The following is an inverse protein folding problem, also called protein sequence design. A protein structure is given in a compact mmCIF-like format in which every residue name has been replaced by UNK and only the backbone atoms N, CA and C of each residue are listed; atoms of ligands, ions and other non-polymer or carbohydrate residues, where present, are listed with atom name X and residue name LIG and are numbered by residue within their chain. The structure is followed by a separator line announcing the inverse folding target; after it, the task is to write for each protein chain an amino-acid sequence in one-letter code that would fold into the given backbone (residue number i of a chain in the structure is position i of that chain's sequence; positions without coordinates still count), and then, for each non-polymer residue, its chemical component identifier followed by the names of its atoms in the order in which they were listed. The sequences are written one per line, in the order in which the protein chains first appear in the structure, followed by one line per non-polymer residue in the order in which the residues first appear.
data_IF_385965795298
#
_entry.id   IF_385965795298
#
_cell.length_a   1.000
_cell.length_b   1.000
_cell.length_c   1.000
_cell.angle_alpha   90.00
_cell.angle_beta   90.00
_cell.angle_gamma   90.00
#
_symmetry.space_group_name_H-M   'P 1'
#
loop_
_entity.id
_entity.type
_entity.pdbx_description
1 polymer ?
#
# COMPACT_ATOMS: atom_id res chain seq x y z
N UNK A 1 6.59 29.19 -13.60
CA UNK A 1 6.68 29.13 -12.15
C UNK A 1 6.83 27.60 -12.05
N UNK A 2 7.97 27.18 -11.15
CA UNK A 2 8.27 25.81 -10.81
C UNK A 2 7.59 25.70 -9.52
N UNK A 3 6.62 24.56 -9.63
CA UNK A 3 5.73 24.51 -7.95
C UNK A 3 6.72 24.06 -7.70
N UNK A 4 6.86 24.69 -6.30
CA UNK A 4 7.77 23.86 -4.74
C UNK A 4 6.17 23.10 -4.39
N UNK A 5 6.76 21.63 -4.21
CA UNK A 5 6.04 20.87 -3.37
C UNK A 5 6.39 20.82 -2.20
N UNK A 6 5.85 20.95 -1.02
CA UNK A 6 5.45 20.73 0.01
C UNK A 6 5.66 19.59 0.79
N UNK A 7 6.39 18.60 1.33
CA UNK A 7 6.01 17.46 1.71
C UNK A 7 4.83 17.63 2.80
N UNK A 8 3.95 17.03 2.78
CA UNK A 8 2.61 17.09 3.27
C UNK A 8 2.55 15.64 4.65
N UNK A 9 2.44 15.92 5.85
CA UNK A 9 2.45 14.75 6.57
C UNK A 9 1.60 13.63 6.29
N UNK A 10 1.72 12.22 6.39
CA UNK A 10 1.16 10.89 5.79
C UNK A 10 -0.02 10.93 6.85
N UNK A 11 -0.88 10.90 6.31
CA UNK A 11 -2.09 10.69 7.81
C UNK A 11 -3.27 9.34 7.32
N UNK A 12 -3.81 8.91 8.42
CA UNK A 12 -4.64 7.90 8.02
C UNK A 12 -5.19 7.84 9.57
N UNK A 13 -6.50 7.95 8.96
CA UNK A 13 -7.49 7.63 10.50
C UNK A 13 -7.25 8.47 11.80
N UNK A 14 -6.42 9.54 11.19
CA UNK A 14 -6.29 10.82 12.48
C UNK A 14 -4.25 10.80 13.15
N UNK A 15 -4.08 9.75 12.78
CA UNK A 15 -2.28 9.20 12.88
C UNK A 15 -1.59 9.62 12.18
N UNK A 16 -0.68 10.61 12.18
CA UNK A 16 0.60 10.33 11.54
C UNK A 16 1.59 9.71 11.35
N UNK A 17 2.13 9.21 10.49
CA UNK A 17 3.17 8.17 10.26
C UNK A 17 4.62 8.93 9.32
N UNK A 18 5.71 8.33 10.08
CA UNK A 18 6.61 8.87 9.45
C UNK A 18 6.95 7.93 8.10
N UNK A 19 6.46 6.41 7.69
CA UNK A 19 7.29 5.55 6.85
C UNK A 19 5.94 5.49 5.87
N UNK A 20 5.89 5.61 4.48
CA UNK A 20 4.66 5.66 3.67
C UNK A 20 4.99 4.17 3.00
N UNK A 21 5.83 3.09 4.22
CA UNK A 21 5.73 2.00 3.40
C UNK A 21 4.91 1.39 4.10
N UNK A 22 4.21 0.39 4.12
CA UNK A 22 3.17 -0.33 4.71
C UNK A 22 3.40 -2.10 4.40
N UNK A 23 3.52 -3.01 4.85
CA UNK A 23 4.49 -4.23 4.62
C UNK A 23 3.23 -5.50 5.39
N UNK A 24 3.10 -6.64 4.46
CA UNK A 24 2.10 -7.49 4.71
C UNK A 24 3.41 -8.39 5.83
N UNK A 25 2.58 -9.36 6.27
CA UNK A 25 2.90 -10.55 7.42
C UNK A 25 3.12 -11.70 6.62
N UNK A 26 2.12 -11.50 5.49
CA UNK A 26 2.47 -13.04 4.54
C UNK A 26 3.52 -13.86 4.03
N UNK A 27 3.76 -15.27 4.06
CA UNK A 27 4.60 -15.62 3.11
C UNK A 27 5.99 -16.19 3.58
N UNK A 28 6.17 -15.34 3.86
CA UNK A 28 7.86 -15.36 5.38
C UNK A 28 8.04 -16.68 5.44
N UNK A 29 9.10 -17.38 5.84
CA UNK A 29 9.28 -18.68 5.77
C UNK A 29 9.11 -19.12 7.20
N UNK A 30 9.10 -18.19 8.32
CA UNK A 30 8.77 -18.30 10.08
C UNK A 30 8.48 -16.70 10.70
N UNK A 31 8.05 -16.66 11.64
CA UNK A 31 7.64 -15.33 12.31
C UNK A 31 8.94 -14.39 13.22
N UNK A 32 10.40 -15.30 12.91
CA UNK A 32 11.49 -14.10 13.29
C UNK A 32 11.84 -13.81 11.87
N UNK A 33 11.88 -14.01 10.78
CA UNK A 33 12.17 -13.62 9.36
C UNK A 33 11.54 -12.52 9.24
N UNK A 34 9.39 -13.21 9.35
CA UNK A 34 8.92 -11.77 9.37
C UNK A 34 9.11 -10.44 10.19
N UNK A 35 9.28 -10.70 11.58
CA UNK A 35 10.11 -9.54 12.48
C UNK A 35 10.83 -8.88 11.89
N UNK A 36 11.81 -9.56 11.19
CA UNK A 36 13.37 -8.99 11.07
C UNK A 36 13.35 -8.02 9.74
N UNK A 37 12.22 -8.58 8.70
CA UNK A 37 11.81 -7.65 7.42
C UNK A 37 11.06 -7.03 8.00
N UNK A 38 10.08 -7.11 8.61
CA UNK A 38 9.42 -5.47 8.89
C UNK A 38 9.94 -4.86 9.64
N UNK A 39 10.65 -5.11 10.75
CA UNK A 39 12.15 -3.64 11.14
C UNK A 39 12.49 -3.08 10.54
N UNK A 40 13.30 -3.86 9.38
CA UNK A 40 14.69 -3.50 8.46
C UNK A 40 13.95 -2.35 7.31
N UNK A 41 12.32 -2.87 7.50
CA UNK A 41 11.79 -1.94 5.87
C UNK A 41 11.43 -0.82 7.04
N UNK A 42 11.24 -0.58 8.38
CA UNK A 42 11.08 0.50 8.93
C UNK A 42 9.76 1.21 9.04
N UNK A 43 8.50 0.26 8.51
CA UNK A 43 7.02 0.43 8.62
C UNK A 43 6.15 0.46 10.09
N UNK A 44 5.66 1.26 9.41
CA UNK A 44 4.99 1.96 10.74
C UNK A 44 3.41 1.32 11.10
N UNK A 45 2.94 0.54 10.05
CA UNK A 45 1.56 -0.42 9.06
C UNK A 45 1.56 -1.75 8.83
N UNK A 46 1.33 -2.51 9.49
CA UNK A 46 1.13 -3.95 9.00
C UNK A 46 0.00 -4.71 8.86
N UNK A 47 0.11 -4.98 7.57
CA UNK A 47 -1.44 -5.67 7.62
C UNK A 47 -1.06 -7.32 7.67
N UNK A 48 -2.19 -8.02 7.53
CA UNK A 48 -2.26 -9.08 8.10
C UNK A 48 -3.34 -9.77 7.40
N UNK A 49 -3.89 -11.15 6.99
CA UNK A 49 -5.11 -11.17 6.45
C UNK A 49 -6.03 -12.09 7.62
N UNK A 50 -7.09 -11.94 7.93
CA UNK A 50 -8.06 -12.12 9.21
C UNK A 50 -7.75 -13.47 9.73
N UNK A 51 -8.52 -14.14 8.17
CA UNK A 51 -8.78 -15.23 7.74
C UNK A 51 -7.64 -16.68 7.81
N UNK A 52 -6.82 -15.69 8.05
CA UNK A 52 -5.14 -16.83 8.02
C UNK A 52 -4.05 -16.52 9.23
N UNK A 53 -4.63 -15.70 9.96
CA UNK A 53 -3.49 -15.06 11.14
C UNK A 53 -3.91 -15.58 12.29
N UNK A 54 -2.65 -16.29 13.21
CA UNK A 54 -3.67 -16.46 14.63
C UNK A 54 -3.14 -15.21 15.47
N UNK A 55 -4.19 -14.82 16.21
CA UNK A 55 -4.38 -13.64 17.00
C UNK A 55 -4.53 -13.70 18.56
N UNK A 56 -4.00 -15.38 18.73
CA UNK A 56 -4.38 -16.16 20.06
C UNK A 56 -5.40 -16.63 19.97
N UNK A 57 -6.15 -17.10 18.66
CA UNK A 57 -7.43 -17.58 19.31
C UNK A 57 -7.11 -19.57 19.08
N UNK A 58 -5.59 -19.65 18.49
CA UNK A 58 -5.52 -20.71 18.44
C UNK A 58 -4.15 -20.75 19.53
N UNK A 59 -4.27 -21.53 20.84
CA UNK A 59 -3.95 -22.50 21.95
C UNK A 59 -2.03 -22.90 21.48
N UNK A 60 -1.07 -22.77 21.64
CA UNK A 60 -0.25 -23.31 21.23
C UNK A 60 0.57 -23.52 20.04
N UNK A 61 -0.19 -22.47 19.07
CA UNK A 61 0.34 -21.76 17.89
C UNK A 61 1.30 -20.30 17.54
N UNK A 62 1.64 -20.12 16.90
CA UNK A 62 2.42 -18.71 16.66
C UNK A 62 1.53 -17.51 16.88
N UNK A 63 1.41 -16.88 17.43
CA UNK A 63 0.75 -15.74 17.72
C UNK A 63 1.12 -14.28 17.06
N UNK A 64 0.66 -13.54 15.90
CA UNK A 64 1.23 -12.68 15.37
C UNK A 64 1.54 -11.11 16.60
N UNK A 65 0.79 -11.16 17.36
CA UNK A 65 0.70 -9.74 18.63
C UNK A 65 2.30 -10.29 19.32
N UNK A 66 2.64 -11.56 19.24
CA UNK A 66 4.04 -11.52 20.34
C UNK A 66 4.83 -11.77 19.52
N UNK A 67 4.72 -11.56 18.23
CA UNK A 67 5.94 -11.17 17.48
C UNK A 67 6.04 -9.38 16.93
N UNK A 68 4.75 -8.93 17.07
CA UNK A 68 4.65 -7.83 16.62
C UNK A 68 4.11 -6.60 17.38
N UNK A 69 4.60 -5.90 18.76
CA UNK A 69 3.49 -5.27 19.23
C UNK A 69 2.65 -4.34 18.62
N UNK A 70 1.34 -4.25 19.38
CA UNK A 70 0.52 -3.29 19.09
C UNK A 70 1.11 -2.08 19.59
N UNK A 71 2.02 -1.90 20.48
CA UNK A 71 2.14 -0.46 20.94
C UNK A 71 3.68 0.12 20.01
N UNK A 72 3.95 -0.68 19.34
CA UNK A 72 5.04 0.04 18.16
C UNK A 72 4.56 -0.36 16.68
N UNK A 73 3.08 -1.38 16.17
CA UNK A 73 2.96 -1.14 14.99
C UNK A 73 1.28 -1.04 14.83
N UNK A 74 1.13 -0.05 13.93
CA UNK A 74 -0.63 -0.04 13.34
C UNK A 74 -0.93 -1.18 12.92
N UNK A 75 -1.93 -1.91 13.49
CA UNK A 75 -2.54 -3.06 12.32
C UNK A 75 -3.33 -2.63 11.39
N UNK A 76 -3.07 -3.65 10.22
CA UNK A 76 -4.26 -2.79 9.78
C UNK A 76 -4.66 -4.71 8.89
N UNK A 77 -5.76 -5.14 9.29
CA UNK A 77 -5.81 -6.42 9.08
C UNK A 77 -6.98 -6.21 7.87
N UNK A 78 -7.22 -7.59 7.02
CA UNK A 78 -7.39 -7.28 5.47
C UNK A 78 -8.60 -8.28 5.46
N UNK A 79 -9.30 -8.54 4.84
CA UNK A 79 -10.26 -9.02 3.65
C UNK A 79 -9.75 -10.27 2.67
N UNK A 80 -8.67 -10.53 2.63
CA UNK A 80 -7.85 -11.35 1.90
C UNK A 80 -8.55 -12.68 1.50
N UNK A 81 -9.42 -13.23 0.73
CA UNK A 81 -9.81 -14.12 0.53
C UNK A 81 -11.07 -14.07 0.17
N UNK A 82 -11.54 -13.06 -0.07
CA UNK A 82 -13.38 -13.00 0.25
C UNK A 82 -13.64 -12.76 -1.26
N UNK A 83 -14.90 -13.38 -1.46
CA UNK A 83 -15.44 -13.06 -2.70
C UNK A 83 -16.28 -12.50 -3.02
N UNK A 84 -17.04 -11.81 -1.81
CA UNK A 84 -18.28 -11.17 -2.16
C UNK A 84 -18.10 -9.51 -0.75
N UNK A 85 -19.76 -9.04 -0.56
CA UNK A 85 -19.68 -8.14 0.04
C UNK A 85 -19.49 -8.70 1.78
N UNK A 86 -20.40 -9.21 2.21
CA UNK A 86 -21.22 -9.72 3.32
C UNK A 86 -20.12 -10.65 3.74
N UNK A 87 -19.15 -11.76 3.10
CA UNK A 87 -17.98 -12.51 3.55
C UNK A 87 -17.08 -11.21 4.23
N UNK A 88 -16.91 -10.15 3.57
CA UNK A 88 -15.82 -9.21 3.69
C UNK A 88 -16.27 -8.68 5.12
N UNK A 89 -17.66 -7.86 4.87
CA UNK A 89 -18.08 -7.22 6.11
C UNK A 89 -18.25 -8.07 7.68
N UNK A 90 -18.54 -9.52 7.09
CA UNK A 90 -18.37 -9.89 8.57
C UNK A 90 -16.84 -10.33 8.70
N UNK A 91 -15.76 -10.86 7.98
CA UNK A 91 -14.46 -10.28 8.29
C UNK A 91 -13.67 -9.02 8.93
N UNK A 92 -14.29 -8.46 8.33
CA UNK A 92 -14.05 -7.16 9.37
C UNK A 92 -14.54 -6.78 10.32
N UNK A 93 -16.11 -6.93 10.78
CA UNK A 93 -16.17 -7.42 11.95
C UNK A 93 -15.68 -8.36 13.09
N UNK A 94 -15.26 -9.60 12.55
CA UNK A 94 -14.49 -10.35 13.42
C UNK A 94 -13.16 -9.44 13.61
N UNK A 95 -12.75 -8.81 12.91
CA UNK A 95 -10.95 -8.08 13.06
C UNK A 95 -11.83 -7.10 14.16
N UNK A 96 -12.58 -6.45 14.18
CA UNK A 96 -12.83 -5.08 15.29
C UNK A 96 -12.64 -6.38 16.57
N UNK A 97 -13.96 -7.31 17.15
CA UNK A 97 -13.94 -7.64 17.58
C UNK A 97 -12.40 -8.43 18.37
N UNK A 98 -11.62 -9.14 17.32
CA UNK A 98 -10.23 -9.44 18.11
C UNK A 98 -8.94 -8.64 18.35
N UNK A 99 -8.93 -7.58 17.53
CA UNK A 99 -8.74 -6.65 18.13
C UNK A 99 -8.82 -4.95 19.31
N UNK A 100 -10.01 -6.06 19.84
CA UNK A 100 -10.77 -4.76 20.89
C UNK A 100 -11.58 -3.54 20.52
N UNK A 101 -11.96 -3.62 19.64
CA UNK A 101 -12.78 -2.85 19.12
C UNK A 101 -11.74 -1.94 17.57
N UNK A 102 -11.09 -2.15 16.83
CA UNK A 102 -9.86 -1.45 16.32
C UNK A 102 -11.12 -1.24 14.97
N UNK A 103 -10.66 0.03 14.55
CA UNK A 103 -11.95 0.60 13.42
C UNK A 103 -10.90 0.30 11.81
N UNK A 104 -9.99 0.71 11.91
CA UNK A 104 -8.84 0.59 11.20
C UNK A 104 -8.87 -0.76 9.91
N UNK A 105 -9.72 -0.78 8.79
CA UNK A 105 -9.28 -2.31 8.02
C UNK A 105 -8.67 -1.87 6.49
N UNK A 106 -8.21 -2.63 6.01
CA UNK A 106 -8.20 -2.83 4.92
C UNK A 106 -9.03 -4.06 4.14
N UNK A 107 -10.03 -3.51 2.74
CA UNK A 107 -10.92 -4.07 2.62
C UNK A 107 -10.72 -4.96 1.25
N UNK A 108 -10.57 -5.90 1.13
CA UNK A 108 -10.42 -6.63 -0.28
C UNK A 108 -11.39 -7.56 -0.89
N UNK A 109 -12.38 -7.25 -2.08
CA UNK A 109 -13.09 -8.48 -2.83
C UNK A 109 -12.68 -8.33 -3.60
N UNK A 110 -12.27 -10.11 -4.16
CA UNK A 110 -11.85 -10.66 -5.14
C UNK A 110 -12.94 -10.97 -6.21
N UNK A 111 -12.39 -10.76 -7.57
CA UNK A 111 -13.63 -11.40 -8.28
C UNK A 111 -13.43 -12.85 -9.16
N UNK A 112 -12.05 -12.92 -9.17
CA UNK A 112 -11.63 -14.18 -9.75
C UNK A 112 -10.12 -14.62 -8.86
N UNK A 113 -10.30 -16.24 -8.79
CA UNK A 113 -8.95 -17.00 -8.39
C UNK A 113 -7.57 -16.83 -8.93
N UNK A 114 -7.70 -16.68 -9.85
CA UNK A 114 -6.14 -16.83 -10.75
C UNK A 114 -5.88 -15.71 -11.06
N UNK A 115 -6.76 -14.53 -11.35
CA UNK A 115 -6.11 -13.56 -11.26
C UNK A 115 -5.85 -12.03 -10.03
N UNK A 116 -7.05 -12.72 -9.11
CA UNK A 116 -6.83 -12.09 -8.26
C UNK A 116 -7.64 -10.63 -8.18
N UNK A 117 -8.18 -10.16 -9.49
CA UNK A 117 -8.61 -9.07 -9.90
C UNK A 117 -9.32 -8.73 -8.65
N UNK A 118 -9.97 -7.22 -8.27
CA UNK A 118 -11.13 -6.96 -7.68
C UNK A 118 -12.36 -7.04 -7.96
N UNK A 119 -14.00 -7.31 -7.12
CA UNK A 119 -14.59 -7.06 -7.79
C UNK A 119 -15.23 -5.88 -7.27
N UNK A 120 -14.66 -4.84 -7.89
CA UNK A 120 -15.52 -3.53 -7.82
C UNK A 120 -17.18 -3.48 -7.21
N UNK A 121 -17.62 -4.13 -7.87
CA UNK A 121 -19.50 -4.07 -7.39
C UNK A 121 -19.25 -4.38 -6.26
N UNK A 122 -18.94 -5.54 -5.59
CA UNK A 122 -18.84 -6.00 -4.09
C UNK A 122 -18.48 -5.10 -3.40
N UNK A 123 -17.08 -5.00 -3.71
CA UNK A 123 -16.45 -3.84 -2.79
C UNK A 123 -17.21 -2.59 -2.59
N UNK A 124 -17.43 -1.70 -4.05
CA UNK A 124 -18.35 -0.38 -3.38
C UNK A 124 -19.80 -1.14 -2.29
N UNK A 125 -20.34 -2.17 -2.17
CA UNK A 125 -21.10 -2.56 -1.22
C UNK A 125 -20.96 -2.59 0.34
N UNK A 126 -19.59 -3.57 0.18
CA UNK A 126 -18.78 -3.84 1.55
C UNK A 126 -18.32 -2.06 2.39
N UNK A 127 -17.59 -1.45 0.99
CA UNK A 127 -17.72 -0.21 1.63
C UNK A 127 -18.22 0.71 2.24
N UNK A 128 -19.52 0.96 1.35
CA UNK A 128 -20.95 1.57 2.30
C UNK A 128 -21.14 0.86 3.17
N UNK A 129 -21.52 -0.45 3.44
CA UNK A 129 -21.41 -1.11 4.86
C UNK A 129 -20.79 -0.77 5.53
N UNK A 130 -19.40 -1.18 5.29
CA UNK A 130 -18.53 -0.66 6.47
C UNK A 130 -18.15 0.92 6.96
N UNK A 131 -18.11 1.65 6.27
CA UNK A 131 -18.30 3.49 6.82
C UNK A 131 -19.48 3.53 7.47
N UNK A 132 -20.61 3.02 7.31
CA UNK A 132 -22.11 3.48 7.81
C UNK A 132 -21.76 2.62 9.06
N UNK A 133 -20.86 1.82 9.35
CA UNK A 133 -20.63 1.29 10.98
C UNK A 133 -19.43 1.59 11.72
N UNK A 134 -18.95 2.78 11.00
CA UNK A 134 -17.84 3.51 11.73
C UNK A 134 -16.39 2.90 11.61
N UNK A 135 -16.22 1.78 10.25
CA UNK A 135 -14.91 1.95 9.82
C UNK A 135 -14.22 2.26 9.56
N UNK A 136 -12.80 2.74 9.52
CA UNK A 136 -11.97 3.12 9.17
C UNK A 136 -10.98 2.40 7.36
N UNK A 137 -12.13 2.84 6.76
CA UNK A 137 -12.16 1.78 5.62
C UNK A 137 -10.44 2.31 5.06
N UNK A 138 -9.32 1.37 3.86
CA UNK A 138 -8.35 1.49 3.19
C UNK A 138 -8.87 0.30 2.22
N UNK A 139 -8.88 0.65 0.83
CA UNK A 139 -10.12 0.24 0.04
C UNK A 139 -8.97 -0.29 -1.33
N UNK A 140 -8.54 -2.05 -1.34
CA UNK A 140 -8.05 -2.17 -2.43
C UNK A 140 -8.97 -2.27 -3.89
N UNK A 141 -8.82 -1.82 -5.11
CA UNK A 141 -9.53 -1.46 -6.09
C UNK A 141 -8.85 -1.87 -7.44
N UNK A 142 -9.30 -1.95 -8.40
CA UNK A 142 -8.95 -1.63 -9.63
C UNK A 142 -8.34 0.12 -10.09
N UNK A 143 -7.23 0.07 -10.80
CA UNK A 143 -6.65 1.22 -11.51
C UNK A 143 -7.79 2.40 -12.21
N UNK A 144 -8.81 1.74 -12.21
CA UNK A 144 -10.56 2.45 -12.68
C UNK A 144 -10.55 3.87 -11.73
N UNK A 145 -9.96 4.73 -12.44
CA UNK A 145 -10.79 6.79 -11.78
C UNK A 145 -11.53 6.69 -11.11
N UNK A 146 -12.99 6.26 -11.74
CA UNK A 146 -14.16 6.76 -11.65
C UNK A 146 -14.74 5.73 -10.39
N UNK A 147 -13.94 4.65 -10.39
CA UNK A 147 -14.21 3.69 -8.91
C UNK A 147 -13.26 4.26 -8.03
N UNK A 148 -12.30 4.70 -7.79
CA UNK A 148 -11.86 5.37 -6.88
C UNK A 148 -12.29 6.49 -6.15
N UNK A 149 -12.63 7.05 -6.81
CA UNK A 149 -13.67 8.70 -6.83
C UNK A 149 -14.85 8.07 -6.07
N UNK A 150 -15.77 6.62 -6.34
CA UNK A 150 -16.77 5.88 -5.86
C UNK A 150 -16.35 5.96 -4.40
N UNK A 151 -15.54 5.28 -4.12
CA UNK A 151 -14.96 4.79 -3.09
C UNK A 151 -14.13 6.25 -2.05
N UNK A 152 -14.11 7.02 -2.25
CA UNK A 152 -13.78 7.95 -1.66
C UNK A 152 -15.09 9.46 -1.41
N UNK A 153 -16.11 9.01 -2.52
CA UNK A 153 -17.38 9.88 -1.96
C UNK A 153 -18.49 8.95 -0.69
N UNK A 154 -17.78 7.64 -0.74
CA UNK A 154 -18.50 6.57 0.02
C UNK A 154 -17.99 7.46 1.09
N UNK A 155 -16.71 7.68 1.47
CA UNK A 155 -15.78 7.79 2.62
C UNK A 155 -14.91 6.85 2.94
N UNK A 156 -14.73 6.21 2.48
CA UNK A 156 -13.05 5.64 2.45
C UNK A 156 -12.16 6.61 3.28
N UNK A 157 -11.19 6.11 3.91
CA UNK A 157 -10.06 6.71 4.25
C UNK A 157 -8.54 6.79 3.63
N UNK A 158 -8.99 5.95 2.21
CA UNK A 158 -7.86 5.67 1.74
C UNK A 158 -8.37 4.91 0.32
N UNK A 159 -7.47 4.87 -0.75
CA UNK A 159 -7.82 4.08 -1.92
C UNK A 159 -6.66 3.82 -2.45
N UNK A 160 -6.58 2.50 -2.50
CA UNK A 160 -5.58 1.85 -2.62
C UNK A 160 -5.70 0.67 -4.22
N UNK A 161 -5.16 1.43 -5.69
CA UNK A 161 -5.21 0.70 -6.63
C UNK A 161 -4.10 -0.14 -7.18
N UNK A 162 -4.51 -1.08 -7.73
CA UNK A 162 -3.37 -2.21 -7.72
C UNK A 162 -2.57 -1.19 -9.08
N UNK A 163 -1.32 -1.44 -8.92
CA UNK A 163 -0.31 -1.21 -9.87
C UNK A 163 -0.19 -2.51 -10.71
N UNK A 164 -0.50 -3.64 -10.29
CA UNK A 164 -0.18 -5.11 -11.07
C UNK A 164 -1.11 -5.97 -10.06
N UNK A 165 -0.86 -7.24 -11.02
CA UNK A 165 -1.77 -8.63 -10.05
C UNK A 165 -1.22 -8.40 -9.08
N UNK A 166 -1.69 -8.69 -7.65
CA UNK A 166 -1.44 -9.31 -7.12
C UNK A 166 -0.31 -10.38 -6.58
N UNK A 167 1.05 -10.60 -6.06
CA UNK A 167 1.80 -11.52 -6.16
C UNK A 167 2.50 -11.58 -7.61
N UNK A 168 2.63 -10.62 -8.31
CA UNK A 168 3.01 -10.84 -9.95
C UNK A 168 4.20 -9.98 -10.19
N UNK A 169 4.24 -8.97 -9.29
CA UNK A 169 5.60 -8.15 -9.82
C UNK A 169 5.66 -7.48 -10.79
N UNK A 170 4.93 -7.41 -11.52
CA UNK A 170 4.52 -6.69 -12.97
C UNK A 170 5.13 -5.17 -12.72
N UNK A 171 5.24 -4.92 -11.49
CA UNK A 171 5.40 -3.47 -11.49
C UNK A 171 4.03 -2.60 -11.72
N UNK A 172 4.62 -1.47 -12.05
CA UNK A 172 3.37 -0.31 -12.36
C UNK A 172 2.94 -0.39 -13.87
N UNK A 173 2.13 -1.48 -14.72
CA UNK A 173 1.14 -1.58 -15.45
C UNK A 173 0.38 -0.48 -16.17
N UNK A 174 0.14 0.22 -15.56
CA UNK A 174 -0.98 1.63 -16.01
C UNK A 174 -0.78 2.92 -15.42
N UNK A 175 0.49 3.77 -15.28
CA UNK A 175 0.53 4.74 -15.21
C UNK A 175 -0.06 5.54 -15.34
N UNK A 176 -0.16 5.65 -16.16
CA UNK A 176 -0.97 6.82 -16.95
C UNK A 176 -2.53 7.01 -15.75
N UNK A 177 -3.32 5.96 -15.97
CA UNK A 177 -4.50 5.69 -14.81
C UNK A 177 -4.59 5.95 -13.36
N UNK A 178 -3.34 5.60 -13.04
CA UNK A 178 -2.90 5.92 -10.99
C UNK A 178 -2.59 7.71 -11.83
N UNK A 179 -2.12 8.58 -12.41
CA UNK A 179 -1.52 10.04 -12.67
C UNK A 179 -3.46 9.97 -12.32
N UNK A 180 -4.23 9.89 -12.92
CA UNK A 180 -5.36 10.86 -13.12
C UNK A 180 -6.44 10.41 -11.61
N UNK A 181 -6.04 9.08 -11.24
CA UNK A 181 -6.27 8.69 -9.93
C UNK A 181 -5.66 9.90 -8.86
N UNK A 182 -4.61 10.38 -8.98
CA UNK A 182 -3.58 10.87 -8.07
C UNK A 182 -3.99 12.72 -8.28
N UNK A 183 -4.41 13.06 -9.46
CA UNK A 183 -4.66 14.07 -9.89
C UNK A 183 -6.07 14.38 -9.31
N UNK A 184 -7.29 13.85 -9.35
CA UNK A 184 -8.69 14.33 -9.04
C UNK A 184 -8.51 13.44 -7.43
N UNK A 185 -7.78 12.80 -6.69
CA UNK A 185 -7.56 12.55 -4.89
C UNK A 185 -7.85 13.66 -3.98
N UNK A 186 -8.64 13.20 -3.22
CA UNK A 186 -9.43 13.98 -2.24
C UNK A 186 -9.08 13.21 -0.67
N UNK A 187 -8.79 12.12 -1.26
CA UNK A 187 -7.85 11.15 -0.08
C UNK A 187 -6.83 10.39 -0.41
N UNK A 188 -5.96 9.72 0.83
CA UNK A 188 -4.76 9.30 0.06
C UNK A 188 -4.30 8.26 -0.74
N UNK A 189 -4.00 8.22 -1.83
CA UNK A 189 -3.80 6.99 -2.40
C UNK A 189 -2.21 6.13 -2.40
N UNK A 190 -2.51 4.82 -2.29
CA UNK A 190 -1.74 3.96 -1.84
C UNK A 190 -1.73 2.87 -3.22
N UNK A 191 -0.30 2.54 -3.65
CA UNK A 191 -0.38 1.36 -4.72
C UNK A 191 -0.38 0.31 -3.64
N UNK A 192 -0.91 -0.38 -4.17
CA UNK A 192 -1.23 -1.56 -3.45
C UNK A 192 -1.63 -2.96 -4.49
N UNK A 193 -0.73 -4.07 -4.25
CA UNK A 193 -0.45 -4.71 -5.46
C UNK A 193 0.53 -4.74 -6.86
N UNK A 194 1.39 -5.72 -7.45
CA UNK A 194 1.74 -5.16 -8.38
C UNK A 194 3.69 -4.93 -8.35
N UNK A 195 3.78 -4.48 -7.48
CA UNK A 195 5.32 -4.09 -6.90
C UNK A 195 6.35 -5.65 -6.61
N UNK A 196 6.91 -5.76 -7.67
CA UNK A 196 8.08 -6.32 -7.43
C UNK A 196 9.29 -6.13 -7.11
N UNK A 197 10.05 -5.41 -7.10
CA UNK A 197 11.04 -4.91 -6.70
C UNK A 197 11.92 -2.99 -6.65
N UNK A 198 12.81 -2.66 -6.15
CA UNK A 198 12.80 -1.59 -5.02
C UNK A 198 12.25 -0.40 -6.62
N UNK A 199 12.93 -0.70 -7.98
CA UNK A 199 12.41 0.32 -8.99
C UNK A 199 10.97 0.62 -8.81
N UNK A 200 9.97 -0.40 -8.99
CA UNK A 200 8.52 0.00 -8.84
C UNK A 200 8.10 0.88 -7.75
N UNK A 201 8.71 0.63 -6.91
CA UNK A 201 8.40 1.11 -5.34
C UNK A 201 8.14 2.77 -5.47
N UNK A 202 9.77 3.11 -6.33
CA UNK A 202 10.50 4.64 -6.50
C UNK A 202 9.23 4.78 -7.77
N UNK A 203 8.72 4.18 -8.86
CA UNK A 203 8.01 4.60 -9.67
C UNK A 203 6.64 5.27 -9.13
N UNK A 204 6.64 3.87 -8.13
CA UNK A 204 4.69 4.70 -7.49
C UNK A 204 5.21 6.15 -6.89
N UNK A 205 6.37 6.30 -5.85
CA UNK A 205 6.49 7.01 -5.27
C UNK A 205 6.58 8.27 -6.35
N UNK A 206 7.14 8.56 -7.14
CA UNK A 206 7.83 9.14 -8.38
C UNK A 206 6.69 10.14 -9.07
N UNK A 207 5.63 9.33 -8.91
CA UNK A 207 4.28 9.61 -9.85
C UNK A 207 3.76 10.53 -8.55
N UNK A 208 3.43 10.50 -7.48
CA UNK A 208 3.05 10.98 -6.27
C UNK A 208 1.85 10.19 -5.45
N UNK A 209 2.25 9.21 -5.52
CA UNK A 209 1.46 8.42 -4.19
C UNK A 209 1.72 8.56 -3.09
N UNK A 210 0.90 8.30 -2.20
CA UNK A 210 1.28 8.97 -0.77
C UNK A 210 2.01 8.09 0.23
N UNK A 211 1.84 6.43 -0.30
CA UNK A 211 2.39 5.81 0.31
C UNK A 211 2.38 4.11 -0.81
N UNK A 212 3.35 3.18 -0.49
CA UNK A 212 3.35 1.70 -0.69
C UNK A 212 2.85 1.06 0.07
N UNK A 213 1.81 -0.07 -0.27
CA UNK A 213 2.01 -1.37 0.63
C UNK A 213 2.26 -2.43 -0.49
N UNK A 214 3.20 -3.33 0.41
CA UNK A 214 3.52 -4.52 -0.54
C UNK A 214 4.20 -5.69 0.35
N UNK A 215 3.73 -7.07 0.07
CA UNK A 215 4.15 -8.36 0.74
C UNK A 215 5.12 -9.08 -0.13
N UNK A 216 4.53 -9.56 -0.96
CA UNK A 216 5.48 -10.33 -1.71
C UNK A 216 6.49 -10.41 -2.27
N UNK A 217 6.97 -8.80 -2.63
CA UNK A 217 8.45 -8.61 -3.22
C UNK A 217 8.83 -8.66 -2.08
N UNK A 218 8.83 -8.21 -0.79
CA UNK A 218 9.50 -8.63 0.33
C UNK A 218 9.59 -10.07 0.33
N UNK A 219 8.74 -10.97 0.68
CA UNK A 219 9.08 -11.94 1.58
C UNK A 219 9.32 -13.32 0.53
N UNK A 220 9.29 -12.95 -0.94
CA UNK A 220 9.71 -13.85 -1.80
C UNK A 220 11.22 -13.64 -2.53
N UNK A 221 11.47 -12.86 -1.93
CA UNK A 221 12.88 -11.90 -2.38
C UNK A 221 13.58 -13.21 -2.29
N UNK A 222 15.09 -13.59 -2.67
CA UNK A 222 16.14 -14.45 -2.21
C UNK A 222 16.85 -13.86 -0.47
N UNK A 223 16.44 -12.79 -0.15
CA UNK A 223 17.18 -12.49 1.13
C UNK A 223 15.82 -11.55 1.58
N UNK A 224 15.04 -11.46 2.48
CA UNK A 224 13.69 -10.69 2.45
C UNK A 224 14.17 -9.64 3.79
N UNK A 225 14.89 -9.87 4.62
CA UNK A 225 15.46 -8.66 4.87
C UNK A 225 16.08 -7.63 4.36
N UNK A 226 17.21 -7.85 3.15
CA UNK A 226 17.19 -7.30 2.26
C UNK A 226 16.77 -6.39 1.52
N UNK A 227 16.00 -7.11 1.20
CA UNK A 227 15.08 -6.38 0.15
C UNK A 227 13.93 -5.59 0.88
N UNK A 228 13.51 -5.62 1.95
CA UNK A 228 12.86 -5.07 3.18
C UNK A 228 13.70 -3.45 3.21
N UNK A 229 14.84 -3.53 3.56
CA UNK A 229 15.78 -2.19 3.62
C UNK A 229 15.82 -1.53 2.20
N UNK A 230 16.15 -2.04 1.35
CA UNK A 230 16.14 -1.29 -0.39
C UNK A 230 14.37 -0.99 -0.30
N UNK A 231 13.49 -1.32 -0.13
CA UNK A 231 12.39 -0.94 0.02
C UNK A 231 11.86 0.32 0.42
N UNK A 232 12.32 0.01 2.01
CA UNK A 232 12.64 1.88 2.34
C UNK A 232 13.48 2.46 1.88
N UNK A 233 14.13 2.28 1.22
CA UNK A 233 15.61 3.31 0.52
C UNK A 233 15.14 3.80 -1.04
N UNK A 234 13.95 2.85 -1.46
CA UNK A 234 13.25 2.66 -2.72
C UNK A 234 11.85 4.09 -2.30
N UNK A 235 11.35 3.94 -1.23
CA UNK A 235 10.23 4.65 -0.85
C UNK A 235 10.91 6.32 -0.57
N UNK A 236 11.99 6.22 0.08
CA UNK A 236 12.44 7.65 0.22
C UNK A 236 12.92 7.93 -0.88
N UNK A 237 13.45 7.62 -1.62
CA UNK A 237 14.15 8.20 -2.76
C UNK A 237 12.95 8.72 -3.55
N UNK A 238 11.94 8.02 -4.22
CA UNK A 238 11.06 8.66 -5.36
C UNK A 238 10.05 9.86 -4.29
N UNK A 239 9.63 9.35 -3.12
CA UNK A 239 9.47 10.62 -2.30
C UNK A 239 9.82 11.94 -2.14
N UNK A 240 11.19 12.13 -2.53
CA UNK A 240 12.11 13.01 -2.59
C UNK A 240 12.15 12.96 -3.76
N UNK A 241 12.52 12.58 -5.01
CA UNK A 241 11.95 12.82 -6.34
C UNK A 241 11.34 13.45 -6.47
N UNK A 242 9.43 12.83 -6.46
CA UNK A 242 8.91 13.58 -6.33
C UNK A 242 8.63 15.08 -5.91
N UNK A 243 9.26 15.74 -4.67
CA UNK A 243 9.01 16.85 -4.03
C UNK A 243 9.91 17.72 -4.96
N UNK A 244 11.22 17.14 -4.96
CA UNK A 244 12.39 17.92 -5.61
C UNK A 244 11.89 18.60 -7.65
N UNK A 245 10.91 17.43 -8.38
CA UNK A 245 10.47 17.81 -9.04
C UNK A 245 11.74 17.50 -10.25
N UNK A 246 10.60 16.58 -11.37
CA UNK A 246 11.60 16.19 -12.39
C UNK A 246 11.98 16.95 -13.52
N UNK A 247 13.27 17.05 -14.19
CA UNK A 247 13.46 18.57 -15.05
C UNK A 247 12.78 17.26 -16.12
N UNK A 248 12.48 18.35 -17.17
CA UNK A 248 11.58 18.44 -18.42
C UNK A 248 12.35 17.35 -19.34
N UNK A 249 11.46 16.54 -19.80
CA UNK A 249 11.59 15.47 -21.16
C UNK A 249 12.20 16.18 -21.82
N UNK A 250 13.27 15.95 -23.10
CA UNK A 250 13.87 16.77 -23.75
C UNK A 250 13.88 16.11 -25.00
N UNK A 251 13.70 15.97 -26.55
CA UNK A 251 13.68 15.64 -27.88
C UNK A 251 15.24 15.11 -28.00
N UNK A 252 16.01 16.34 -27.53
CA UNK A 252 16.89 16.41 -28.09
C UNK A 252 18.26 16.85 -27.16
N UNK A 253 19.45 16.30 -27.37
CA UNK A 253 20.18 16.15 -26.84
C UNK A 253 20.38 17.84 -25.86
N UNK A 254 21.11 17.92 -24.65
CA UNK A 254 21.60 19.22 -23.94
C UNK A 254 22.83 18.71 -23.97
N UNK A 255 24.12 19.96 -23.56
CA UNK A 255 25.42 19.87 -23.17
C UNK A 255 25.04 20.02 -22.16
N UNK A 256 25.60 19.42 -20.84
CA UNK A 256 25.71 19.58 -19.77
C UNK A 256 26.99 20.46 -18.24
N UNK A 257 27.69 20.89 -19.91
CA UNK A 257 28.64 21.79 -19.54
C UNK A 257 28.50 22.87 -20.08
N UNK A 258 28.44 24.15 -20.05
CA UNK A 258 28.85 25.29 -20.59
C UNK A 258 29.66 25.69 -22.39
N UNK A 259 28.95 25.58 -22.70
CA UNK A 259 29.85 25.73 -24.19
C UNK A 259 30.72 26.38 -24.56
N UNK A 260 30.53 27.91 -23.52
CA UNK A 260 31.38 29.12 -24.01
C UNK A 260 32.93 29.26 -22.76
N UNK A 261 33.60 29.93 -23.40
CA UNK A 261 35.17 29.35 -22.75
C UNK A 261 35.59 27.84 -22.94
N UNK A 262 35.53 27.39 -23.95
CA UNK A 262 36.56 26.46 -24.26
C UNK A 262 37.88 26.57 -24.82
N UNK A 263 38.57 26.10 -24.02
CA UNK A 263 40.31 26.04 -24.68
C UNK A 263 40.29 25.09 -26.21
N UNK A 264 41.10 26.41 -26.87
CA UNK A 264 41.27 25.67 -27.81
C UNK A 264 42.61 24.65 -27.91
#
# INVERSE_FOLDING_TARGET
MSIVRSDKPFVLAGRTYQSRLLVGTGKYRDMEETRLAIEASGAEIVTFAVRRTNLGQIEGEPNLLDVLSPDRYTFLPNTAGCYDAIEAVRTCRLARELLDGHNLVKLEVLADQKTLFPNVIETLKAAETLVKEGFDVMVYTSDDPIIARQLADIGCIAVMPLAGLIGSGLGICNPYNLQIILEEAKIPVLVDAGVGTASDATIAMELGCDAVLMNSAIAHAQQPVMMAQAMQHAILAGRLAYLAGRMPKKLYASASSPLDGLIK
#
